data_IF_769593627382
#
_entry.id   IF_769593627382
#
_cell.length_a   1.000
_cell.length_b   1.000
_cell.length_c   1.000
_cell.angle_alpha   90.00
_cell.angle_beta   90.00
_cell.angle_gamma   90.00
#
_symmetry.space_group_name_H-M   'P 1'
#
loop_
_entity.id
_entity.type
_entity.pdbx_description
1 polymer ?
#
# COMPACT_ATOMS: atom_id res chain seq x y z
N UNK A 1 -12.92 -2.22 20.79
CA UNK A 1 -13.06 -2.64 19.51
C UNK A 1 -11.33 -2.27 18.50
N UNK A 2 -10.63 -3.51 18.41
CA UNK A 2 -9.17 -3.38 18.50
C UNK A 2 -9.17 -3.80 16.70
N UNK A 3 -7.86 -2.83 16.01
CA UNK A 3 -7.62 -2.87 14.44
C UNK A 3 -6.46 -3.37 14.05
N UNK A 4 -6.06 -4.52 13.52
CA UNK A 4 -4.67 -4.50 13.30
C UNK A 4 -4.66 -4.75 11.22
N UNK A 5 -3.47 -3.88 11.22
CA UNK A 5 -3.63 -3.83 9.47
C UNK A 5 -2.06 -4.65 9.32
N UNK A 6 -2.44 -5.61 8.10
CA UNK A 6 -1.38 -6.12 7.51
C UNK A 6 -0.94 -5.70 6.40
N UNK A 7 -0.03 -4.79 6.28
CA UNK A 7 0.91 -4.56 4.80
C UNK A 7 1.46 -5.35 4.85
N UNK A 8 1.40 -6.46 3.42
CA UNK A 8 2.67 -7.21 2.44
C UNK A 8 3.06 -6.60 1.03
N UNK A 9 4.29 -6.46 0.88
CA UNK A 9 4.98 -5.95 0.04
C UNK A 9 5.58 -6.98 -0.83
N UNK A 10 5.79 -6.82 -1.96
CA UNK A 10 6.63 -7.45 -2.99
C UNK A 10 7.36 -6.92 -3.71
N UNK A 11 8.73 -7.33 -3.82
CA UNK A 11 10.12 -6.72 -5.07
C UNK A 11 10.81 -7.38 -4.73
N UNK A 12 11.36 -7.20 -5.99
CA UNK A 12 13.15 -8.06 -6.50
C UNK A 12 14.72 -7.45 -5.85
N UNK A 13 15.28 -7.34 -5.24
CA UNK A 13 16.49 -6.54 -4.88
C UNK A 13 17.29 -6.61 -5.88
N UNK A 14 17.53 -7.62 -7.05
CA UNK A 14 18.35 -7.68 -8.00
C UNK A 14 17.89 -6.32 -8.70
N UNK A 15 16.66 -5.72 -8.93
CA UNK A 15 16.46 -4.55 -9.21
C UNK A 15 16.98 -3.27 -8.53
N UNK A 16 16.84 -2.98 -7.37
CA UNK A 16 17.31 -2.27 -6.57
C UNK A 16 18.84 -1.97 -6.27
N UNK A 17 19.11 -3.01 -6.01
CA UNK A 17 20.79 -3.62 -6.21
C UNK A 17 21.77 -3.40 -7.80
N UNK A 18 20.79 -2.62 -8.55
CA UNK A 18 21.46 -2.97 -9.88
C UNK A 18 21.98 -4.25 -10.61
N UNK A 19 22.08 -5.29 -10.26
CA UNK A 19 22.17 -6.75 -11.20
C UNK A 19 21.18 -6.88 -11.96
N UNK A 20 20.20 -6.44 -12.08
CA UNK A 20 19.50 -7.10 -13.16
C UNK A 20 18.91 -6.09 -14.00
N UNK A 21 18.48 -5.42 -15.21
CA UNK A 21 18.05 -4.27 -15.72
C UNK A 21 16.89 -4.70 -15.86
N UNK A 22 16.34 -5.76 -16.18
CA UNK A 22 14.94 -6.07 -16.77
C UNK A 22 14.02 -5.98 -15.65
N UNK A 23 14.61 -6.53 -14.18
CA UNK A 23 13.77 -6.57 -13.00
C UNK A 23 13.17 -5.04 -12.74
N UNK A 24 12.26 -4.50 -12.43
CA UNK A 24 11.83 -3.38 -11.78
C UNK A 24 12.62 -3.16 -10.44
N UNK A 25 12.60 -1.53 -10.04
CA UNK A 25 13.05 -1.12 -8.93
C UNK A 25 11.79 -0.52 -8.23
N UNK A 26 11.38 -0.81 -6.87
CA UNK A 26 10.76 -0.63 -6.03
C UNK A 26 9.70 -2.14 -5.79
N UNK A 27 8.38 -1.95 -5.10
CA UNK A 27 7.60 -2.73 -4.90
C UNK A 27 6.85 -3.13 -6.68
N UNK A 28 6.69 -4.55 -6.69
CA UNK A 28 5.51 -4.64 -7.67
C UNK A 28 3.94 -4.94 -7.53
N UNK A 29 4.20 -5.25 -5.67
CA UNK A 29 2.37 -5.51 -5.34
C UNK A 29 2.58 -5.11 -4.00
N UNK A 30 1.40 -4.51 -3.61
CA UNK A 30 1.44 -4.43 -2.14
C UNK A 30 -0.01 -4.82 -2.04
N UNK A 31 -0.56 -5.28 -0.77
CA UNK A 31 -1.66 -6.29 -0.01
C UNK A 31 -1.83 -6.00 1.13
N UNK A 32 -3.08 -5.55 1.19
CA UNK A 32 -3.33 -5.03 2.87
C UNK A 32 -4.58 -5.59 2.66
N UNK A 33 -4.41 -6.27 4.29
CA UNK A 33 -5.38 -7.16 4.90
C UNK A 33 -5.80 -6.50 6.42
N UNK A 34 -7.31 -6.63 6.74
CA UNK A 34 -7.67 -5.81 7.90
C UNK A 34 -8.42 -6.86 8.64
N UNK A 35 -7.66 -6.87 9.84
CA UNK A 35 -8.06 -7.63 10.98
C UNK A 35 -9.16 -6.74 11.93
N UNK A 36 -10.54 -6.97 12.26
CA UNK A 36 -11.34 -5.60 12.98
C UNK A 36 -11.97 -6.77 13.84
N UNK A 37 -11.41 -6.92 15.39
CA UNK A 37 -12.51 -6.93 16.13
C UNK A 37 -13.36 -6.04 16.61
N UNK A 38 -15.00 -6.16 16.44
CA UNK A 38 -15.69 -4.90 16.55
C UNK A 38 -17.73 -5.69 16.42
N UNK A 39 -18.34 -4.74 17.28
CA UNK A 39 -19.78 -5.49 17.20
C UNK A 39 -20.40 -4.94 15.86
N UNK A 40 -19.81 -4.03 14.77
CA UNK A 40 -20.31 -3.12 13.73
C UNK A 40 -20.71 -4.07 13.29
N UNK A 41 -22.19 -4.10 12.21
CA UNK A 41 -22.51 -5.40 11.32
C UNK A 41 -21.96 -4.94 10.24
N UNK A 42 -21.61 -6.12 9.13
CA UNK A 42 -20.81 -6.30 7.84
C UNK A 42 -21.06 -4.76 6.97
N UNK A 43 -22.63 -4.11 6.71
CA UNK A 43 -22.55 -3.04 6.13
C UNK A 43 -21.25 -1.81 6.49
N UNK A 44 -21.22 -2.01 7.37
CA UNK A 44 -20.77 -0.73 8.51
C UNK A 44 -19.04 -1.26 7.93
N UNK A 45 -19.03 -2.40 8.34
CA UNK A 45 -16.99 -2.89 8.12
C UNK A 45 -17.39 -2.86 6.56
N UNK A 46 -18.41 -3.06 5.56
CA UNK A 46 -17.75 -2.94 4.46
C UNK A 46 -17.52 -1.35 3.79
N UNK A 47 -18.53 -0.23 4.47
CA UNK A 47 -18.32 0.99 4.41
C UNK A 47 -17.00 1.49 4.69
N UNK A 48 -16.30 0.87 5.80
CA UNK A 48 -15.27 1.25 6.29
C UNK A 48 -14.00 1.35 5.05
N UNK A 49 -14.06 -0.34 5.17
CA UNK A 49 -12.96 -0.28 4.02
C UNK A 49 -13.34 -0.20 2.35
N UNK A 50 -14.36 0.24 2.12
CA UNK A 50 -14.44 1.32 0.87
C UNK A 50 -14.16 2.99 1.03
N UNK A 51 -14.60 3.10 2.26
CA UNK A 51 -13.60 4.56 2.19
C UNK A 51 -12.10 4.54 2.65
N UNK A 52 -11.63 3.75 3.62
CA UNK A 52 -9.90 3.46 3.72
C UNK A 52 -9.20 3.67 1.81
N UNK A 53 -10.06 2.36 1.29
CA UNK A 53 -9.34 2.41 -0.38
C UNK A 53 -9.63 3.77 -0.54
N UNK A 54 -10.73 4.58 -1.07
CA UNK A 54 -10.75 5.63 -1.46
C UNK A 54 -9.91 6.69 -0.90
N UNK A 55 -9.61 6.94 0.19
CA UNK A 55 -9.06 8.10 1.00
C UNK A 55 -8.25 7.82 1.75
N UNK A 56 -7.40 6.93 1.77
CA UNK A 56 -6.18 6.58 2.30
C UNK A 56 -5.34 7.15 1.54
N UNK A 57 -4.37 8.37 1.78
CA UNK A 57 -3.50 9.04 1.38
C UNK A 57 -2.44 8.21 1.19
N UNK A 58 -1.97 7.03 1.66
CA UNK A 58 -0.95 5.89 1.36
C UNK A 58 -1.44 5.43 -0.18
N UNK A 59 -2.47 4.68 -0.06
CA UNK A 59 -3.49 4.26 -1.40
C UNK A 59 -2.83 5.04 -2.53
N UNK A 60 -3.47 6.06 -2.41
CA UNK A 60 -3.45 7.17 -3.25
C UNK A 60 -2.57 7.90 -3.79
N UNK A 61 -1.54 7.67 -3.12
CA UNK A 61 0.16 8.53 -3.27
C UNK A 61 0.64 7.50 -4.30
N UNK A 62 0.19 5.82 -3.81
CA UNK A 62 0.89 4.74 -4.70
C UNK A 62 0.26 4.87 -5.75
N UNK A 63 -0.92 4.79 -6.05
CA UNK A 63 -1.86 4.60 -7.23
C UNK A 63 -1.66 5.85 -8.10
N UNK A 64 -1.31 6.98 -7.81
CA UNK A 64 -1.09 8.23 -8.60
C UNK A 64 0.10 8.86 -8.19
N UNK A 65 1.30 8.85 -8.25
CA UNK A 65 2.22 8.95 -7.77
C UNK A 65 2.46 11.00 -7.72
N UNK A 66 2.89 11.60 -6.80
CA UNK A 66 3.02 13.31 -7.22
C UNK A 66 4.30 13.06 -8.08
N UNK A 67 4.32 14.42 -8.12
CA UNK A 67 5.65 14.59 -8.75
C UNK A 67 6.99 14.63 -7.77
N UNK A 68 8.04 14.05 -7.95
CA UNK A 68 8.81 13.98 -6.76
C UNK A 68 10.21 14.62 -7.90
N UNK A 69 11.00 15.21 -7.07
CA UNK A 69 12.09 16.07 -7.53
C UNK A 69 13.56 15.39 -6.64
N UNK A 70 14.60 14.92 -6.89
CA UNK A 70 15.74 14.89 -6.48
C UNK A 70 16.56 15.78 -6.83
N UNK A 71 17.39 16.38 -5.98
CA UNK A 71 18.26 16.90 -6.26
C UNK A 71 19.75 17.00 -4.90
N UNK A 72 20.93 17.40 -6.04
CA UNK A 72 22.17 17.46 -5.37
C UNK A 72 22.23 18.83 -4.52
N UNK A 73 22.51 19.25 -3.06
CA UNK A 73 22.81 20.20 -2.27
C UNK A 73 24.17 20.69 -3.05
#
# INVERSE_FOLDING_TARGET
MTATVRATGRWDARGTLGLDKSVPVGFTAIDLSFDLDTDADDQSVARLLELTERYCVVAQTLRQPPEITISRA
#
